data_IF_075179018304
#
_entry.id   IF_075179018304
#
_cell.length_a   1.000
_cell.length_b   1.000
_cell.length_c   1.000
_cell.angle_alpha   90.00
_cell.angle_beta   90.00
_cell.angle_gamma   90.00
#
_symmetry.space_group_name_H-M   'P 1'
#
loop_
_entity.id
_entity.type
_entity.pdbx_description
1 polymer ?
#
# COMPACT_ATOMS: atom_id res chain seq x y z
N UNK A 1 7.35 23.75 7.77
CA UNK A 1 7.60 23.45 5.99
C UNK A 1 6.19 22.78 5.77
N UNK A 2 5.28 23.82 4.97
CA UNK A 2 3.90 22.33 4.26
C UNK A 2 4.54 21.89 3.14
N UNK A 3 4.39 20.77 2.95
CA UNK A 3 4.99 19.69 1.78
C UNK A 3 3.96 19.94 1.10
N UNK A 4 4.20 20.40 -0.58
CA UNK A 4 2.86 20.25 -0.92
C UNK A 4 2.30 19.38 -1.66
N UNK A 5 1.86 18.37 -1.31
CA UNK A 5 1.35 17.24 -1.88
C UNK A 5 0.55 17.52 -2.99
N UNK A 6 1.70 16.99 -3.84
CA UNK A 6 1.37 17.21 -5.59
C UNK A 6 0.83 15.69 -6.03
N UNK A 7 -0.77 15.84 -5.64
CA UNK A 7 -1.90 15.37 -6.39
C UNK A 7 -1.44 15.41 -7.56
N UNK A 8 -0.67 14.54 -8.51
CA UNK A 8 -0.51 14.59 -9.33
C UNK A 8 -1.27 13.67 -10.23
N UNK A 9 -2.08 14.46 -11.10
CA UNK A 9 -3.37 13.81 -12.28
C UNK A 9 -3.30 12.44 -12.79
N UNK A 10 -2.44 12.01 -12.68
CA UNK A 10 -1.40 10.57 -13.21
C UNK A 10 -0.90 9.62 -12.23
N UNK A 11 -1.85 9.39 -11.07
CA UNK A 11 -1.41 7.82 -10.57
C UNK A 11 -1.53 6.71 -10.81
N UNK A 12 -0.75 5.69 -10.89
CA UNK A 12 -1.08 4.61 -11.42
C UNK A 12 -1.36 3.96 -10.30
N UNK A 13 -1.93 2.68 -10.65
CA UNK A 13 -2.26 1.70 -9.68
C UNK A 13 -1.90 0.56 -9.85
N UNK A 14 -1.28 -0.41 -8.95
CA UNK A 14 -1.02 -1.44 -8.84
C UNK A 14 -1.67 -2.32 -8.40
N UNK A 15 -2.13 -3.37 -8.85
CA UNK A 15 -3.03 -4.38 -8.30
C UNK A 15 -2.76 -5.71 -7.74
N UNK A 16 -2.66 -5.88 -6.77
CA UNK A 16 -2.45 -7.66 -5.79
C UNK A 16 -3.46 -8.45 -5.75
N UNK A 17 -3.19 -9.76 -5.36
CA UNK A 17 -4.35 -10.80 -5.11
C UNK A 17 -4.04 -10.75 -3.61
N UNK A 18 -4.55 -10.70 -2.73
CA UNK A 18 -5.22 -10.60 -1.33
C UNK A 18 -3.64 -12.30 -0.90
N UNK A 19 -4.46 -13.38 -1.58
CA UNK A 19 -4.12 -14.65 -1.42
C UNK A 19 -2.51 -14.76 -1.37
N UNK A 20 -1.85 -14.07 -2.31
CA UNK A 20 -0.33 -14.14 -3.06
C UNK A 20 0.87 -12.75 -2.58
N UNK A 21 -0.53 -11.83 -1.93
CA UNK A 21 0.56 -10.63 -1.91
C UNK A 21 1.35 -10.63 -0.35
N UNK A 22 2.52 -10.41 -0.16
CA UNK A 22 3.57 -10.79 0.58
C UNK A 22 3.81 -9.16 1.38
N UNK A 23 3.13 -8.79 2.62
CA UNK A 23 3.86 -7.42 3.33
C UNK A 23 3.75 -7.90 4.69
N UNK A 24 5.11 -7.05 4.94
CA UNK A 24 4.91 -6.75 6.69
C UNK A 24 4.09 -5.23 7.16
N UNK A 25 3.67 -5.71 8.25
CA UNK A 25 2.73 -4.55 8.75
C UNK A 25 3.33 -3.93 10.02
N UNK A 26 3.54 -2.57 9.32
CA UNK A 26 4.38 -1.34 9.75
C UNK A 26 3.47 -0.62 11.02
N UNK A 27 2.10 -0.22 10.65
CA UNK A 27 1.21 0.35 12.05
C UNK A 27 -0.13 -0.39 11.32
N UNK A 28 -0.83 -0.64 12.86
CA UNK A 28 -2.44 -1.59 12.63
C UNK A 28 -3.28 -0.91 13.43
N UNK A 29 -4.42 -0.83 13.13
CA UNK A 29 -5.54 -0.33 13.99
C UNK A 29 -6.51 -2.01 14.12
N UNK A 30 -7.38 -1.95 15.40
CA UNK A 30 -8.20 -3.15 15.34
C UNK A 30 -8.02 -4.58 14.92
N UNK A 31 -6.79 -4.50 14.65
CA UNK A 31 -5.69 -6.20 14.28
C UNK A 31 -5.67 -6.09 12.21
N UNK A 32 -5.66 -4.74 12.00
CA UNK A 32 -6.15 -4.63 10.65
C UNK A 32 -4.50 -3.72 9.95
N UNK A 33 -4.06 -4.39 9.46
CA UNK A 33 -2.54 -3.25 8.67
C UNK A 33 -3.27 -2.32 7.96
N UNK A 34 -2.77 -0.81 8.30
CA UNK A 34 -3.19 0.25 7.78
C UNK A 34 -1.87 0.83 7.33
N UNK A 35 -0.49 0.24 7.54
CA UNK A 35 0.88 1.07 7.24
C UNK A 35 1.14 -0.12 6.77
N UNK A 36 1.95 -0.85 5.32
CA UNK A 36 2.07 -1.80 4.90
C UNK A 36 3.09 -1.40 3.92
N UNK A 37 4.80 -2.41 4.38
CA UNK A 37 5.73 -2.97 3.77
C UNK A 37 6.02 -3.88 2.77
N UNK A 38 5.94 -3.68 1.49
CA UNK A 38 6.16 -4.64 0.60
C UNK A 38 7.67 -4.28 -0.65
N UNK A 39 7.82 -5.81 -1.26
CA UNK A 39 8.73 -5.74 -2.22
C UNK A 39 7.84 -5.13 -3.58
N UNK A 40 8.59 -3.97 -4.54
CA UNK A 40 7.86 -3.41 -5.25
C UNK A 40 9.62 -2.86 -6.16
N UNK A 41 9.99 -3.78 -7.06
CA UNK A 41 10.89 -3.06 -8.23
C UNK A 41 11.26 -2.77 -9.21
N UNK A 42 9.42 -3.06 -9.81
CA UNK A 42 8.88 -2.34 -10.80
C UNK A 42 8.78 -0.91 -11.25
N UNK A 43 10.07 0.09 -12.15
CA UNK A 43 10.18 1.04 -11.79
C UNK A 43 9.09 2.18 -12.46
N UNK A 44 8.06 1.75 -12.89
CA UNK A 44 7.00 2.52 -13.38
C UNK A 44 6.35 2.94 -12.41
N UNK A 45 6.29 2.39 -11.22
CA UNK A 45 5.55 2.61 -9.59
C UNK A 45 6.57 3.87 -9.01
N UNK A 46 5.97 5.35 -8.64
CA UNK A 46 6.68 5.91 -7.50
C UNK A 46 5.21 6.13 -6.42
N UNK A 47 6.04 7.17 -5.33
CA UNK A 47 5.61 7.61 -4.84
C UNK A 47 4.37 8.59 -5.38
N UNK A 48 3.36 8.57 -4.73
CA UNK A 48 2.40 9.14 -5.20
C UNK A 48 1.08 8.17 -6.04
N UNK A 49 1.79 7.05 -6.45
CA UNK A 49 0.91 5.87 -6.70
C UNK A 49 0.04 5.25 -5.87
N UNK A 50 -0.42 4.19 -6.28
CA UNK A 50 -2.03 3.31 -5.46
C UNK A 50 -1.50 2.16 -5.53
N UNK A 51 -1.48 1.56 -4.66
CA UNK A 51 -1.90 -0.05 -4.57
C UNK A 51 -3.27 -0.60 -4.34
N UNK A 52 -3.91 -1.49 -4.65
CA UNK A 52 -5.30 -2.23 -4.45
C UNK A 52 -5.03 -3.57 -4.35
N UNK A 53 -5.31 -4.19 -3.21
CA UNK A 53 -5.01 -5.50 -2.88
C UNK A 53 -6.38 -6.09 -3.04
N UNK A 54 -6.73 -7.14 -4.00
CA UNK A 54 -8.19 -7.49 -3.87
C UNK A 54 -7.96 -9.00 -3.14
N UNK A 55 -9.01 -9.26 -2.80
CA UNK A 55 -10.11 -10.73 -2.64
C UNK A 55 -11.20 -11.12 -3.51
N UNK A 56 -10.83 -11.61 -4.69
CA UNK A 56 -11.56 -11.87 -6.01
C UNK A 56 -12.49 -10.31 -6.28
N UNK A 57 -13.27 -9.87 -6.15
CA UNK A 57 -14.14 -8.57 -6.37
C UNK A 57 -13.73 -7.34 -5.12
N UNK A 58 -13.47 -8.19 -4.30
CA UNK A 58 -13.50 -7.22 -2.56
C UNK A 58 -12.19 -6.86 -2.86
N UNK A 59 -12.01 -5.06 -2.69
CA UNK A 59 -11.13 -4.35 -1.57
C UNK A 59 -10.67 -4.30 -0.16
N UNK A 60 -9.75 -5.35 -0.39
CA UNK A 60 -9.20 -5.47 0.90
C UNK A 60 -7.93 -4.33 1.25
N UNK A 61 -7.24 -3.88 0.33
CA UNK A 61 -6.35 -2.67 0.62
C UNK A 61 -6.79 -1.19 -0.29
N UNK A 62 -6.68 -0.47 0.08
CA UNK A 62 -6.48 1.03 -1.02
C UNK A 62 -5.91 1.58 -0.50
N UNK A 63 -4.35 1.68 -1.00
CA UNK A 63 -3.56 2.63 0.03
C UNK A 63 -2.74 3.53 -1.15
N UNK A 64 -2.42 4.27 -1.02
CA UNK A 64 -1.13 5.32 -1.49
C UNK A 64 0.15 5.17 -0.97
N UNK A 65 1.01 4.94 -1.64
CA UNK A 65 2.38 4.68 -1.89
C UNK A 65 2.72 5.90 -1.22
N UNK A 66 3.51 6.34 -0.17
CA UNK A 66 4.01 7.46 0.90
C UNK A 66 5.22 7.35 0.43
N UNK A 67 6.15 6.05 0.41
CA UNK A 67 7.67 5.98 0.09
C UNK A 67 7.92 5.19 -0.50
N UNK A 68 9.41 4.87 -1.30
CA UNK A 68 9.84 3.45 -1.75
C UNK A 68 11.25 3.91 -1.89
N UNK A 69 12.45 2.69 -1.71
CA UNK A 69 13.48 2.49 -1.28
C UNK A 69 14.16 1.01 -1.19
N UNK A 70 15.03 1.10 -1.47
CA UNK A 70 16.13 -0.35 -1.47
C UNK A 70 14.90 -1.92 -2.01
N UNK A 71 14.44 -1.33 -2.95
CA UNK A 71 13.53 -2.23 -3.27
C UNK A 71 12.25 -2.63 -2.71
N UNK A 72 11.65 -1.90 -1.70
CA UNK A 72 10.49 -1.88 -0.96
C UNK A 72 9.57 -0.61 -1.28
N UNK A 73 8.75 -1.00 -0.96
CA UNK A 73 7.31 0.36 -0.83
C UNK A 73 6.46 0.42 0.22
N UNK A 74 6.01 1.25 0.73
CA UNK A 74 5.13 1.85 2.36
C UNK A 74 4.42 2.54 1.45
N UNK A 75 2.90 1.83 1.72
CA UNK A 75 1.84 2.48 1.59
C UNK A 75 0.64 2.74 2.93
N UNK A 76 -0.23 3.03 2.53
CA UNK A 76 -0.72 3.41 3.99
C UNK A 76 -2.75 3.42 3.32
N UNK A 77 -3.29 2.75 4.21
CA UNK A 77 -4.85 3.27 4.33
C UNK A 77 -4.87 2.92 5.69
N UNK A 78 -5.55 4.43 5.81
CA UNK A 78 -5.83 4.17 7.92
C UNK A 78 -7.38 3.68 8.06
N UNK A 79 -8.25 3.62 7.03
CA UNK A 79 -9.42 3.92 7.10
C UNK A 79 -10.59 2.40 6.41
N UNK A 80 -9.68 1.84 5.44
CA UNK A 80 -10.47 0.83 4.46
C UNK A 80 -9.97 -0.24 4.70
N UNK A 81 -8.32 -0.44 5.32
CA UNK A 81 -7.94 -1.87 5.34
C UNK A 81 -8.81 -3.20 5.76
N UNK A 82 -8.97 -4.10 5.23
CA UNK A 82 -9.22 -5.44 6.06
C UNK A 82 -8.23 -6.26 5.59
N UNK A 83 -6.96 -5.59 5.51
CA UNK A 83 -5.82 -7.07 5.34
C UNK A 83 -5.67 -7.68 6.61
N UNK A 84 -5.42 -8.32 7.83
CA UNK A 84 -4.79 -8.57 8.71
C UNK A 84 -3.93 -8.30 9.19
N UNK A 85 -3.38 -8.17 10.06
CA UNK A 85 -2.28 -7.59 10.52
C UNK A 85 -1.30 -9.02 10.69
N UNK A 86 0.19 -8.71 9.58
CA UNK A 86 1.08 -9.73 9.95
C UNK A 86 1.88 -9.50 11.24
N UNK A 87 1.98 -10.53 12.32
CA UNK A 87 3.50 -10.45 12.88
C UNK A 87 4.56 -11.15 12.39
N UNK A 88 5.13 -10.29 12.53
CA UNK A 88 6.70 -11.15 12.14
C UNK A 88 7.35 -11.78 13.39
#
# INVERSE_FOLDING_TARGET
MSESQNYGNNSQTIVYNADEFQFETIEQQNGQATVIRFELHDPRYHAGDMVVVLSGSDIHFHGMIGEMGDGFAVATDRRGSLLPATVQ
#
